data_IF_990288520932
#
_entry.id   IF_990288520932
#
_cell.length_a   1.000
_cell.length_b   1.000
_cell.length_c   1.000
_cell.angle_alpha   90.00
_cell.angle_beta   90.00
_cell.angle_gamma   90.00
#
_symmetry.space_group_name_H-M   'P 1'
#
loop_
_entity.id
_entity.type
_entity.pdbx_description
1 polymer ?
#
# COMPACT_ATOMS: atom_id res chain seq x y z
N UNK A 1 9.62 -40.47 -48.18
CA UNK A 1 10.03 -40.78 -46.81
C UNK A 1 10.64 -39.48 -46.20
N UNK A 2 11.90 -38.99 -47.05
CA UNK A 2 12.39 -37.51 -47.02
C UNK A 2 11.22 -36.53 -46.84
N UNK A 3 10.55 -36.43 -47.13
CA UNK A 3 9.96 -35.44 -47.54
C UNK A 3 8.86 -35.09 -45.71
N UNK A 4 8.35 -36.26 -45.30
CA UNK A 4 7.63 -36.90 -44.10
C UNK A 4 8.56 -35.93 -42.64
N UNK A 5 9.61 -36.17 -43.10
CA UNK A 5 10.98 -36.00 -41.91
C UNK A 5 11.43 -34.10 -41.76
N UNK A 6 11.40 -33.73 -43.59
CA UNK A 6 11.56 -32.03 -43.62
C UNK A 6 10.14 -31.61 -43.15
N UNK A 7 9.26 -32.03 -43.40
CA UNK A 7 8.14 -31.32 -42.65
C UNK A 7 7.74 -31.56 -41.27
N UNK A 8 8.39 -32.79 -40.63
CA UNK A 8 8.42 -32.93 -38.90
C UNK A 8 9.56 -32.03 -38.31
N UNK A 9 10.44 -31.23 -38.73
CA UNK A 9 11.10 -30.43 -38.99
C UNK A 9 11.01 -29.08 -38.79
N UNK A 10 10.32 -28.58 -39.50
CA UNK A 10 9.63 -27.33 -39.65
C UNK A 10 8.35 -27.20 -38.85
N UNK A 11 7.78 -28.17 -38.44
CA UNK A 11 6.65 -27.86 -37.84
C UNK A 11 7.23 -27.93 -35.95
N UNK A 12 8.29 -28.45 -36.07
CA UNK A 12 9.21 -28.57 -35.00
C UNK A 12 9.68 -27.37 -34.35
N UNK A 13 10.39 -26.65 -35.72
CA UNK A 13 11.19 -25.39 -35.49
C UNK A 13 10.21 -24.04 -35.00
N UNK A 14 8.73 -24.64 -35.89
CA UNK A 14 7.69 -23.21 -35.45
C UNK A 14 7.22 -24.16 -34.00
N UNK A 15 7.09 -24.31 -33.51
CA UNK A 15 6.66 -25.06 -31.79
C UNK A 15 7.72 -24.61 -31.03
N UNK A 16 9.20 -24.54 -31.37
CA UNK A 16 10.07 -24.01 -30.48
C UNK A 16 10.12 -22.23 -30.33
N UNK A 17 10.15 -22.07 -32.24
CA UNK A 17 9.97 -20.30 -32.24
C UNK A 17 8.51 -19.96 -31.22
N UNK A 18 7.60 -20.36 -31.70
CA UNK A 18 6.38 -19.61 -30.67
C UNK A 18 6.69 -20.41 -29.40
N UNK A 19 7.47 -21.32 -28.60
CA UNK A 19 7.09 -21.96 -26.83
C UNK A 19 8.61 -20.70 -27.14
N UNK A 20 9.40 -19.86 -27.19
CA UNK A 20 10.35 -18.63 -26.98
C UNK A 20 9.87 -17.73 -26.93
N UNK A 21 8.76 -17.27 -27.94
CA UNK A 21 7.96 -16.26 -27.69
C UNK A 21 7.25 -16.24 -26.70
N UNK A 22 6.60 -17.23 -26.37
CA UNK A 22 5.62 -17.76 -24.95
C UNK A 22 6.06 -16.65 -23.96
N UNK A 23 7.67 -18.05 -23.68
CA UNK A 23 8.36 -17.39 -22.70
C UNK A 23 9.16 -16.19 -22.53
N UNK A 24 9.40 -15.40 -23.08
CA UNK A 24 10.07 -14.22 -23.62
C UNK A 24 8.69 -13.18 -22.92
N UNK A 25 7.61 -13.44 -23.43
CA UNK A 25 6.25 -12.77 -22.92
C UNK A 25 5.74 -12.76 -21.30
N UNK A 26 5.81 -14.60 -21.04
CA UNK A 26 6.07 -14.88 -19.98
C UNK A 26 6.88 -13.97 -18.52
N UNK A 27 8.35 -14.37 -19.27
CA UNK A 27 9.38 -13.11 -18.37
C UNK A 27 9.43 -12.06 -18.16
N UNK A 28 8.84 -11.07 -19.16
CA UNK A 28 8.46 -9.66 -19.13
C UNK A 28 7.55 -9.54 -18.82
N UNK A 29 6.01 -10.35 -18.55
CA UNK A 29 4.57 -10.24 -17.78
C UNK A 29 5.43 -10.62 -16.32
N UNK A 30 6.23 -11.64 -15.74
CA UNK A 30 6.89 -11.70 -14.80
C UNK A 30 7.58 -10.17 -14.23
N UNK A 31 8.24 -10.03 -15.13
CA UNK A 31 8.73 -8.36 -14.23
C UNK A 31 8.45 -7.67 -14.17
N UNK A 32 7.00 -6.81 -14.73
CA UNK A 32 6.26 -6.16 -14.74
C UNK A 32 4.64 -5.90 -13.55
N UNK A 33 4.60 -7.47 -13.27
CA UNK A 33 3.91 -8.37 -12.60
C UNK A 33 4.84 -8.07 -10.71
N UNK A 34 6.16 -8.08 -10.94
CA UNK A 34 6.56 -7.96 -9.45
C UNK A 34 6.61 -6.80 -9.48
N UNK A 35 7.60 -5.25 -10.31
CA UNK A 35 7.35 -4.12 -10.27
C UNK A 35 5.74 -3.35 -9.34
N UNK A 36 5.04 -4.00 -10.00
CA UNK A 36 3.58 -3.58 -10.05
C UNK A 36 3.15 -4.01 -8.38
N UNK A 37 3.82 -5.29 -7.87
CA UNK A 37 3.99 -6.08 -6.31
C UNK A 37 4.60 -4.99 -5.45
N UNK A 38 5.72 -4.82 -6.17
CA UNK A 38 6.17 -3.83 -4.98
C UNK A 38 5.90 -2.52 -4.99
N UNK A 39 5.09 -1.68 -5.95
CA UNK A 39 4.76 -0.62 -5.92
C UNK A 39 3.28 -1.11 -5.12
N UNK A 40 2.41 -2.00 -4.97
CA UNK A 40 1.65 -2.00 -4.05
C UNK A 40 1.70 -2.32 -2.48
N UNK A 41 2.71 -3.20 -2.92
CA UNK A 41 3.48 -3.30 -1.16
C UNK A 41 4.24 -1.74 -0.80
N UNK A 42 4.87 -1.03 -0.88
CA UNK A 42 5.53 0.19 -0.97
C UNK A 42 4.31 1.06 -0.22
N UNK A 43 3.13 1.33 -1.08
CA UNK A 43 1.99 2.07 -0.63
C UNK A 43 1.17 1.75 0.69
N UNK A 44 1.10 0.57 0.72
CA UNK A 44 0.88 0.24 2.54
C UNK A 44 1.90 0.25 3.38
N UNK A 45 3.02 0.53 2.78
CA UNK A 45 3.80 1.29 3.98
C UNK A 45 3.59 2.95 4.12
N UNK A 46 4.07 3.48 3.02
CA UNK A 46 3.82 4.61 3.05
C UNK A 46 2.51 5.59 3.73
N UNK A 47 1.22 4.91 3.11
CA UNK A 47 -0.05 5.56 3.97
C UNK A 47 0.01 5.71 5.05
N UNK A 48 0.86 4.68 6.30
CA UNK A 48 1.06 5.43 7.85
C UNK A 48 1.81 6.70 7.92
N UNK A 49 2.62 7.13 6.39
CA UNK A 49 3.61 8.29 6.72
C UNK A 49 2.46 9.99 6.71
N UNK A 50 1.51 9.18 5.89
CA UNK A 50 0.54 10.58 4.93
C UNK A 50 -0.06 11.09 6.12
N UNK A 51 -0.03 10.69 7.32
CA UNK A 51 -0.95 11.12 8.42
C UNK A 51 0.15 12.14 9.03
N UNK A 52 1.25 12.29 8.84
CA UNK A 52 1.88 13.25 9.55
C UNK A 52 2.05 14.91 8.52
N UNK A 53 1.47 14.99 7.50
CA UNK A 53 1.62 15.73 6.58
C UNK A 53 0.58 17.52 7.09
N UNK A 54 1.15 18.44 6.99
CA UNK A 54 0.43 19.11 7.24
C UNK A 54 -1.05 19.36 6.70
N UNK A 55 -2.39 19.77 7.11
CA UNK A 55 -3.40 19.52 5.81
C UNK A 55 -3.07 21.00 4.83
N UNK A 56 -2.57 21.93 5.07
CA UNK A 56 -2.25 22.79 3.78
C UNK A 56 -1.45 22.34 2.53
N UNK A 57 -0.06 21.36 3.00
CA UNK A 57 0.30 21.46 2.30
C UNK A 57 0.18 19.61 1.72
N UNK A 58 -1.04 19.03 2.02
CA UNK A 58 -1.52 18.12 1.79
C UNK A 58 -2.76 18.35 0.39
N UNK A 59 -3.56 19.36 0.84
CA UNK A 59 -4.33 20.13 -0.40
C UNK A 59 -3.46 20.60 -1.75
N UNK A 60 -2.88 21.01 -1.50
CA UNK A 60 -1.32 21.43 -2.59
C UNK A 60 -1.19 20.16 -3.22
N UNK A 61 -0.68 19.32 -2.55
CA UNK A 61 -0.15 17.97 -3.49
C UNK A 61 -1.30 17.21 -3.90
N UNK A 62 -2.22 17.25 -3.43
CA UNK A 62 -3.91 16.72 -3.85
C UNK A 62 -4.19 17.50 -5.07
N UNK A 63 -3.99 18.62 -5.13
CA UNK A 63 -4.19 19.65 -6.59
C UNK A 63 -3.21 19.12 -7.70
N UNK A 64 -1.72 19.01 -7.46
CA UNK A 64 -1.34 18.87 -8.10
C UNK A 64 -1.29 17.25 -8.97
N UNK A 65 -1.87 16.40 -7.91
CA UNK A 65 -1.83 14.89 -8.60
C UNK A 65 -2.93 14.72 -9.19
N UNK A 66 -4.38 15.33 -9.19
CA UNK A 66 -5.76 15.67 -9.67
C UNK A 66 -4.75 16.38 -10.88
N UNK A 67 -4.44 17.32 -11.15
CA UNK A 67 -3.80 18.40 -11.98
C UNK A 67 -3.42 17.02 -13.27
N UNK A 68 -1.92 16.15 -12.88
CA UNK A 68 -1.71 15.15 -13.29
C UNK A 68 -2.40 14.02 -14.46
N UNK A 69 -3.84 13.43 -13.38
CA UNK A 69 -5.19 13.15 -13.82
C UNK A 69 -5.66 13.40 -14.51
N UNK A 70 -5.66 14.73 -14.58
CA UNK A 70 -6.76 15.38 -15.97
C UNK A 70 -6.03 15.23 -17.00
N UNK A 71 -5.06 15.54 -16.73
CA UNK A 71 -4.21 15.90 -18.41
C UNK A 71 -4.36 14.55 -18.97
N UNK A 72 -3.83 13.55 -18.41
CA UNK A 72 -4.10 12.09 -18.80
C UNK A 72 -5.45 11.44 -19.25
N UNK A 73 -6.69 12.73 -19.28
CA UNK A 73 -8.40 12.08 -19.58
C UNK A 73 -8.25 11.09 -18.44
N UNK A 74 -8.04 11.01 -17.32
CA UNK A 74 -8.75 10.41 -15.78
C UNK A 74 -9.71 10.88 -15.60
N UNK A 75 -10.91 10.25 -15.52
CA UNK A 75 -12.13 10.41 -15.10
C UNK A 75 -12.22 10.37 -13.40
N UNK A 76 -12.82 11.08 -12.79
CA UNK A 76 -12.92 11.08 -11.32
C UNK A 76 -11.58 11.78 -10.61
N UNK A 77 -10.76 12.41 -11.25
CA UNK A 77 -9.22 12.66 -10.88
C UNK A 77 -9.35 13.27 -9.22
N UNK A 78 -10.63 14.15 -8.92
CA UNK A 78 -11.25 14.41 -7.60
C UNK A 78 -11.12 13.15 -6.69
N UNK A 79 -11.56 11.99 -7.22
CA UNK A 79 -11.91 11.03 -6.24
C UNK A 79 -10.37 10.79 -5.73
N UNK A 80 -9.46 10.28 -6.90
CA UNK A 80 -8.44 9.31 -7.07
C UNK A 80 -6.96 10.33 -6.35
N UNK A 81 -7.47 11.84 -6.61
CA UNK A 81 -5.68 12.37 -5.96
C UNK A 81 -5.84 12.27 -4.46
N UNK A 82 -7.15 12.66 -3.58
CA UNK A 82 -6.73 12.32 -1.59
C UNK A 82 -6.56 10.92 -1.93
N UNK A 83 -7.22 9.81 -2.58
CA UNK A 83 -6.09 8.59 -2.19
C UNK A 83 -4.97 7.83 -2.55
N UNK A 84 -4.20 8.68 -3.66
CA UNK A 84 -2.91 8.71 -3.52
C UNK A 84 -1.63 9.66 -3.00
N UNK A 85 -2.39 10.83 -2.40
CA UNK A 85 -2.18 11.28 -0.89
C UNK A 85 -1.62 10.72 -0.31
N UNK A 86 -3.11 9.52 0.50
CA UNK A 86 -3.31 8.95 1.15
C UNK A 86 -2.05 7.90 1.29
N UNK A 87 -1.85 7.27 -0.32
CA UNK A 87 -0.91 6.01 -0.58
C UNK A 87 1.15 7.05 -0.65
N UNK A 88 0.88 7.86 0.07
CA UNK A 88 2.33 8.51 0.13
C UNK A 88 3.05 8.95 -1.16
N UNK A 89 1.83 9.21 -2.29
CA UNK A 89 2.23 9.83 -3.38
C UNK A 89 2.54 11.32 -3.34
N UNK A 90 3.23 12.12 -4.73
CA UNK A 90 3.23 12.75 -4.99
C UNK A 90 3.80 13.07 -6.26
N UNK A 91 4.03 14.21 -6.54
CA UNK A 91 4.12 14.57 -8.14
C UNK A 91 4.96 14.15 -9.03
N UNK A 92 5.98 13.69 -7.95
CA UNK A 92 7.59 12.93 -8.53
C UNK A 92 7.02 12.19 -8.35
N UNK A 93 6.60 10.77 -8.16
CA UNK A 93 6.49 9.74 -7.84
C UNK A 93 5.14 9.11 -9.53
N UNK A 94 4.68 9.97 -9.42
CA UNK A 94 3.73 9.97 -10.94
C UNK A 94 4.39 9.99 -12.29
N UNK A 95 5.24 11.25 -12.30
CA UNK A 95 6.66 11.28 -13.33
C UNK A 95 7.44 10.06 -13.20
N UNK A 96 8.44 9.44 -11.90
CA UNK A 96 8.64 8.39 -11.82
C UNK A 96 7.81 7.28 -12.78
N UNK A 97 6.72 6.93 -12.41
CA UNK A 97 6.29 5.87 -13.03
C UNK A 97 6.19 5.76 -14.06
N UNK A 98 5.29 6.95 -14.70
CA UNK A 98 5.01 7.27 -16.20
C UNK A 98 6.87 7.26 -17.22
N UNK A 99 8.33 7.47 -16.52
CA UNK A 99 9.35 7.35 -16.96
C UNK A 99 9.75 5.67 -16.90
N UNK A 100 8.65 4.71 -15.60
CA UNK A 100 9.22 3.62 -15.55
C UNK A 100 8.15 2.63 -16.98
N UNK A 101 6.66 2.73 -17.14
CA UNK A 101 6.16 2.18 -17.75
C UNK A 101 6.00 2.90 -18.87
N UNK A 102 5.53 4.14 -19.14
CA UNK A 102 5.42 4.85 -20.45
C UNK A 102 3.89 6.03 -20.08
N UNK A 103 4.12 6.95 -20.16
CA UNK A 103 2.15 7.20 -20.28
C UNK A 103 0.82 6.82 -20.57
N UNK A 104 1.22 5.83 -21.55
CA UNK A 104 0.50 5.11 -21.59
C UNK A 104 -0.47 4.09 -20.41
N UNK A 105 0.60 3.05 -19.77
CA UNK A 105 0.20 2.53 -18.80
C UNK A 105 0.24 3.36 -17.44
N UNK A 106 1.09 4.35 -17.16
CA UNK A 106 1.12 5.10 -15.96
C UNK A 106 -0.10 5.60 -15.16
N UNK A 107 -1.34 6.02 -16.19
CA UNK A 107 -2.54 6.55 -15.86
C UNK A 107 -3.35 5.24 -15.25
N UNK A 108 -3.49 3.89 -15.28
CA UNK A 108 -3.99 2.84 -15.38
C UNK A 108 -3.32 2.31 -13.96
N UNK A 109 -2.21 2.13 -14.16
CA UNK A 109 -1.26 2.02 -12.63
C UNK A 109 -1.81 2.90 -11.52
N UNK A 110 -1.35 4.34 -11.30
CA UNK A 110 -1.75 5.24 -10.53
C UNK A 110 -3.37 4.63 -9.87
N UNK A 111 -4.33 4.57 -11.10
CA UNK A 111 -5.82 4.28 -10.44
C UNK A 111 -5.75 3.34 -10.37
N UNK A 112 -4.68 2.04 -10.50
CA UNK A 112 -4.70 0.98 -9.85
C UNK A 112 -4.02 1.26 -8.27
N UNK A 113 -3.64 1.69 -7.89
CA UNK A 113 -2.77 2.23 -6.96
C UNK A 113 -4.03 3.03 -5.54
N UNK A 114 -4.56 3.58 -6.28
CA UNK A 114 -4.98 4.55 -5.91
C UNK A 114 -6.38 3.63 -5.02
N UNK A 115 -7.05 2.67 -5.68
CA UNK A 115 -7.57 1.99 -5.41
C UNK A 115 -7.52 0.49 -4.32
N UNK A 116 -6.04 0.14 -4.32
CA UNK A 116 -5.56 -0.77 -3.45
C UNK A 116 -5.63 -0.15 -1.71
N UNK A 117 -5.30 1.27 -2.05
CA UNK A 117 -4.72 1.80 -0.89
C UNK A 117 -6.16 2.15 -0.50
N UNK A 118 -7.41 2.99 -1.01
CA UNK A 118 -8.72 2.88 -0.45
C UNK A 118 -8.86 1.36 0.28
N UNK A 119 -8.87 0.39 -0.71
CA UNK A 119 -9.23 -0.92 0.07
C UNK A 119 -8.26 -1.32 1.35
N UNK A 120 -6.95 -1.15 1.65
CA UNK A 120 -5.97 -1.15 2.40
C UNK A 120 -6.67 -0.68 3.75
N UNK A 121 -6.45 0.89 3.36
CA UNK A 121 -7.55 1.79 4.65
C UNK A 121 -8.81 1.50 5.08
N UNK A 122 -9.81 0.75 4.38
CA UNK A 122 -11.01 0.03 4.57
C UNK A 122 -10.48 -0.82 5.56
N UNK A 123 -9.38 -1.62 5.15
CA UNK A 123 -9.69 -3.04 6.07
C UNK A 123 -8.78 -2.66 7.30
N UNK A 124 -7.77 -1.68 7.47
CA UNK A 124 -7.35 -1.22 8.20
C UNK A 124 -8.25 -0.93 9.47
N UNK A 125 -9.35 0.28 8.93
CA UNK A 125 -10.56 0.40 9.82
C UNK A 125 -11.27 0.22 10.41
N UNK A 126 -11.52 -1.32 9.11
CA UNK A 126 -12.33 -2.67 9.64
C UNK A 126 -11.20 -3.29 11.11
N UNK A 127 -10.54 -3.20 10.76
CA UNK A 127 -9.21 -4.18 11.73
C UNK A 127 -9.45 -3.46 13.42
N UNK A 128 -9.04 -1.81 13.10
CA UNK A 128 -9.30 -1.42 14.27
C UNK A 128 -10.68 -1.30 14.80
N UNK A 129 -11.87 -1.44 14.24
CA UNK A 129 -13.41 -1.40 14.28
C UNK A 129 -13.59 -3.12 15.12
N UNK A 130 -12.81 -4.32 14.66
CA UNK A 130 -12.60 -5.34 15.27
C UNK A 130 -12.43 -5.67 16.83
N UNK A 131 -11.95 -4.78 17.22
CA UNK A 131 -10.79 -5.07 18.55
C UNK A 131 -9.79 -5.80 18.54
N UNK A 132 -8.86 -5.27 19.48
CA UNK A 132 -7.55 -6.19 19.33
C UNK A 132 -7.82 -6.83 21.11
N UNK A 133 -6.54 -7.36 21.28
CA UNK A 133 -6.85 -8.61 21.99
C UNK A 133 -5.64 -7.86 22.69
N UNK A 134 -6.11 -6.95 23.86
CA UNK A 134 -4.63 -6.10 24.56
C UNK A 134 -4.76 -7.15 25.95
N UNK A 135 -3.04 -6.90 26.15
CA UNK A 135 -2.81 -6.99 27.44
C UNK A 135 -2.62 -5.68 28.62
N UNK A 136 -3.97 -5.61 29.71
CA UNK A 136 -4.35 -4.74 30.36
C UNK A 136 -3.21 -4.27 31.21
N UNK A 137 -2.14 -5.20 31.69
CA UNK A 137 -1.33 -4.75 32.73
C UNK A 137 -0.68 -4.25 31.66
N UNK A 138 0.23 -4.37 30.34
CA UNK A 138 1.16 -3.92 30.05
C UNK A 138 0.58 -1.90 28.93
N UNK A 139 -0.58 -2.34 29.14
CA UNK A 139 -1.66 -0.74 28.54
C UNK A 139 -1.73 0.40 29.77
N UNK A 140 -2.03 -0.30 30.99
CA UNK A 140 -2.00 0.04 32.20
C UNK A 140 0.27 0.89 32.04
N UNK A 141 0.85 0.41 32.43
CA UNK A 141 1.91 0.52 32.44
C UNK A 141 2.70 1.99 31.24
N UNK A 142 2.26 0.90 30.00
CA UNK A 142 2.50 2.40 29.09
C UNK A 142 1.95 4.01 29.06
N UNK A 143 0.37 3.81 29.58
CA UNK A 143 0.00 5.00 30.43
C UNK A 143 0.60 5.98 31.62
N UNK A 144 0.88 4.58 32.36
CA UNK A 144 1.66 5.73 33.35
C UNK A 144 3.06 6.02 32.85
N UNK A 145 3.90 5.67 31.71
CA UNK A 145 4.97 6.29 31.63
C UNK A 145 4.59 7.59 30.70
N UNK A 146 3.57 7.60 29.78
CA UNK A 146 2.59 8.72 29.65
C UNK A 146 2.38 10.23 30.76
N UNK A 147 1.93 9.73 31.94
CA UNK A 147 1.68 10.21 32.56
C UNK A 147 2.81 10.92 33.86
N UNK A 148 4.06 10.32 33.17
CA UNK A 148 5.02 10.64 34.45
C UNK A 148 5.23 11.94 34.74
N UNK A 149 5.37 12.97 33.46
CA UNK A 149 5.66 14.41 33.80
C UNK A 149 4.69 14.77 34.95
N UNK A 150 2.96 14.33 34.89
CA UNK A 150 2.11 15.16 36.24
C UNK A 150 2.37 14.04 37.22
N UNK A 151 2.93 13.27 37.56
CA UNK A 151 2.89 12.38 38.09
C UNK A 151 3.87 12.65 39.38
N UNK A 152 4.97 13.13 38.96
CA UNK A 152 6.10 13.52 39.88
C UNK A 152 5.33 14.60 40.89
N UNK A 153 4.58 15.20 40.94
CA UNK A 153 4.17 16.42 41.65
C UNK A 153 3.35 15.76 43.19
N UNK A 154 3.96 14.78 44.22
CA UNK A 154 3.79 14.10 45.17
C UNK A 154 2.67 12.99 44.82
N UNK A 155 2.87 12.73 43.67
CA UNK A 155 1.56 11.47 43.85
C UNK A 155 3.00 10.16 43.72
N UNK A 156 2.52 9.27 44.39
CA UNK A 156 3.27 8.24 44.84
C UNK A 156 2.05 6.91 43.65
N UNK A 157 2.79 6.41 42.88
CA UNK A 157 2.17 5.52 42.50
C UNK A 157 2.54 3.91 42.96
N UNK A 158 1.68 2.70 43.59
CA UNK A 158 1.40 1.55 43.83
C UNK A 158 0.92 0.82 42.50
N UNK A 159 1.97 -0.57 42.12
CA UNK A 159 1.37 -1.36 41.69
C UNK A 159 0.82 -2.47 42.02
N UNK A 160 -0.05 -3.09 41.76
CA UNK A 160 -0.24 -4.49 42.24
C UNK A 160 -1.09 -5.19 41.02
N UNK A 161 -1.06 -5.62 39.84
CA UNK A 161 -1.19 -6.44 39.03
C UNK A 161 -1.50 -7.85 39.36
N UNK A 162 -2.40 -9.01 39.24
CA UNK A 162 -2.64 -10.05 39.54
C UNK A 162 -1.64 -11.11 38.60
N UNK A 163 -1.09 -12.15 38.33
CA UNK A 163 0.02 -12.86 37.37
C UNK A 163 -1.53 -13.59 36.59
N UNK A 164 -2.99 -13.03 36.42
CA UNK A 164 -3.49 -13.68 35.87
C UNK A 164 -4.63 -12.93 35.16
N UNK A 165 -4.08 -11.25 35.27
CA UNK A 165 -4.55 -10.51 34.31
C UNK A 165 -5.13 -10.85 33.11
N UNK A 166 -6.65 -11.10 32.41
CA UNK A 166 -6.83 -11.64 31.07
C UNK A 166 -6.62 -10.68 30.50
N UNK A 167 -6.67 -10.93 29.36
CA UNK A 167 -6.37 -9.94 28.26
C UNK A 167 -7.81 -9.84 27.36
N UNK A 168 -7.82 -8.62 27.45
CA UNK A 168 -9.35 -7.84 26.73
C UNK A 168 -9.31 -7.88 24.93
N UNK A 169 -10.63 -7.94 24.87
CA UNK A 169 -10.77 -7.41 23.13
C UNK A 169 -11.24 -6.26 23.59
N UNK A 170 -10.47 -5.18 23.26
CA UNK A 170 -10.48 -3.10 23.09
C UNK A 170 -10.64 -2.95 21.52
N UNK A 171 -10.86 -1.81 21.75
CA UNK A 171 -10.55 -0.88 20.33
C UNK A 171 -9.27 0.05 21.13
N UNK A 172 -8.35 -0.61 20.48
CA UNK A 172 -7.06 0.61 20.81
C UNK A 172 -7.11 2.15 21.11
N UNK A 173 -8.36 2.78 20.46
CA UNK A 173 -8.69 4.11 20.75
C UNK A 173 -9.21 4.34 21.67
N UNK A 174 -9.95 3.47 22.10
CA UNK A 174 -10.91 3.45 23.56
C UNK A 174 -9.93 3.46 24.62
N UNK A 175 -8.84 2.68 24.63
CA UNK A 175 -7.86 2.58 26.26
C UNK A 175 -7.02 3.73 26.45
N UNK A 176 -6.59 4.87 25.61
CA UNK A 176 -6.23 6.35 25.81
C UNK A 176 -6.64 7.47 26.11
#
# INVERSE_FOLDING_TARGET
MFDTVVERLRSTEGLLRQSERMAQLGTLTAGVAHELNALLSEVAGAARAADEIDPLDRSDIEYELQSWLVERNVENAWQIGPDLVNAGFVRQKLDELEESFGTEAASPIAVLISRSASVSSLLEEIGQASGQTIDVAEGLDSTLLMLRGKLKQGIQVYREHDENVPAIQAFGSELN
#
